data_IF_066231054418
#
_entry.id   IF_066231054418
#
_cell.length_a   1.000
_cell.length_b   1.000
_cell.length_c   1.000
_cell.angle_alpha   90.00
_cell.angle_beta   90.00
_cell.angle_gamma   90.00
#
_symmetry.space_group_name_H-M   'P 1'
#
loop_
_entity.id
_entity.type
_entity.pdbx_description
1 polymer ?
#
# COMPACT_ATOMS: atom_id res chain seq x y z
N UNK A 1 4.76 21.51 -29.87
CA UNK A 1 4.43 20.43 -29.39
C UNK A 1 4.68 20.28 -28.18
N UNK A 2 4.48 20.34 -26.59
CA UNK A 2 5.51 19.91 -25.76
C UNK A 2 5.85 18.46 -25.36
N UNK A 3 7.06 18.16 -25.65
CA UNK A 3 7.35 16.80 -25.60
C UNK A 3 6.37 16.03 -23.95
N UNK A 4 5.99 14.80 -24.53
CA UNK A 4 5.22 14.13 -23.20
C UNK A 4 6.57 14.08 -21.92
N UNK A 5 5.65 14.12 -20.40
CA UNK A 5 6.69 13.87 -19.75
C UNK A 5 6.50 12.73 -19.58
N UNK A 6 7.20 12.06 -18.71
CA UNK A 6 7.88 10.50 -18.76
C UNK A 6 8.18 10.53 -17.68
N UNK A 7 7.37 9.48 -16.74
CA UNK A 7 7.37 9.34 -15.38
C UNK A 7 7.72 7.62 -15.50
N UNK A 8 8.94 7.49 -14.28
CA UNK A 8 9.06 5.82 -13.82
C UNK A 8 8.43 5.84 -12.67
N UNK A 9 7.82 4.86 -12.50
CA UNK A 9 7.12 4.78 -11.12
C UNK A 9 7.42 3.02 -10.78
N UNK A 10 7.76 2.97 -9.12
CA UNK A 10 7.56 1.44 -9.10
C UNK A 10 6.79 1.73 -7.42
N UNK A 11 5.58 0.49 -7.29
CA UNK A 11 5.15 0.71 -6.66
C UNK A 11 5.31 -1.27 -6.25
N UNK A 12 5.50 -1.22 -4.71
CA UNK A 12 6.33 -2.84 -4.20
C UNK A 12 4.70 -3.87 -3.44
N UNK A 13 4.18 -2.89 -3.22
CA UNK A 13 2.91 -3.53 -2.63
C UNK A 13 1.25 -2.85 -2.95
N UNK A 14 0.14 -3.54 -2.77
CA UNK A 14 -1.19 -3.46 -2.98
C UNK A 14 -1.48 -1.56 -2.79
N UNK A 15 -1.14 -1.45 -1.62
CA UNK A 15 -1.06 0.01 -0.74
C UNK A 15 -0.17 0.88 -1.95
N UNK A 16 1.06 0.90 -2.33
CA UNK A 16 1.47 1.52 -3.25
C UNK A 16 1.28 1.35 -4.38
N UNK A 17 0.34 0.45 -4.97
CA UNK A 17 -0.65 0.68 -6.16
C UNK A 17 -1.91 1.15 -6.33
N UNK A 18 -2.45 1.06 -4.86
CA UNK A 18 -3.33 2.29 -4.90
C UNK A 18 -3.18 4.01 -4.70
N UNK A 19 -2.09 4.44 -4.10
CA UNK A 19 -1.82 5.38 -4.49
C UNK A 19 -0.59 6.13 -5.27
N UNK A 20 -0.08 4.59 -6.15
CA UNK A 20 0.58 5.14 -7.67
C UNK A 20 -0.58 5.57 -9.19
N UNK A 21 -1.90 4.52 -8.78
CA UNK A 21 -3.23 4.74 -9.67
C UNK A 21 -3.54 6.52 -8.85
N UNK A 22 -3.92 7.05 -7.92
CA UNK A 22 -4.61 8.05 -7.38
C UNK A 22 -3.28 9.42 -7.96
N UNK A 23 -1.75 9.03 -8.01
CA UNK A 23 -1.16 9.91 -8.66
C UNK A 23 -1.05 10.11 -9.75
N UNK A 24 -1.12 8.85 -11.02
CA UNK A 24 -1.62 8.55 -12.20
C UNK A 24 -2.40 9.66 -12.52
N UNK A 25 -3.68 9.46 -11.98
CA UNK A 25 -5.24 10.45 -12.45
C UNK A 25 -4.49 11.78 -12.08
N UNK A 26 -4.08 12.10 -10.98
CA UNK A 26 -3.96 13.37 -10.64
C UNK A 26 -2.89 14.18 -11.84
N UNK A 27 -2.05 13.61 -12.03
CA UNK A 27 -1.12 14.28 -13.37
C UNK A 27 -1.17 13.60 -14.06
N UNK A 28 -2.41 13.04 -14.96
CA UNK A 28 -2.98 13.34 -15.87
C UNK A 28 -4.03 14.33 -15.85
N UNK A 29 -4.82 14.65 -14.92
CA UNK A 29 -5.71 15.94 -14.88
C UNK A 29 -4.85 17.47 -15.70
N UNK A 30 -3.76 17.14 -14.87
CA UNK A 30 -2.70 18.19 -15.20
C UNK A 30 -2.20 18.17 -16.64
N UNK A 31 -1.57 17.43 -16.87
CA UNK A 31 -0.29 16.69 -18.36
C UNK A 31 -0.85 16.26 -18.55
N UNK A 32 -2.32 15.72 -19.56
CA UNK A 32 -3.21 15.06 -20.23
C UNK A 32 -1.61 13.54 -20.89
N UNK A 33 -0.59 14.18 -21.64
CA UNK A 33 0.23 13.63 -22.44
C UNK A 33 1.20 12.82 -21.79
N UNK A 34 1.17 12.74 -20.43
CA UNK A 34 2.21 11.96 -18.85
C UNK A 34 2.05 10.22 -19.80
N UNK A 35 3.41 10.10 -20.20
CA UNK A 35 3.42 8.47 -20.22
C UNK A 35 4.36 8.16 -18.74
N UNK A 36 2.83 7.10 -18.19
CA UNK A 36 3.66 6.29 -16.77
C UNK A 36 3.81 4.94 -17.15
N UNK A 37 5.47 4.43 -16.69
CA UNK A 37 5.67 2.95 -17.24
C UNK A 37 6.46 2.38 -15.70
N UNK A 38 6.58 1.12 -15.27
CA UNK A 38 7.69 1.19 -14.18
C UNK A 38 6.97 -0.41 -14.00
N UNK A 39 7.08 -0.54 -12.53
CA UNK A 39 6.48 -1.92 -11.43
C UNK A 39 5.14 -1.19 -11.23
N UNK A 40 4.08 -1.66 -11.09
CA UNK A 40 2.83 -1.51 -11.24
C UNK A 40 1.96 -2.32 -11.01
N UNK A 41 0.87 -2.22 -9.79
CA UNK A 41 0.13 -3.47 -9.98
C UNK A 41 -1.72 -2.91 -10.39
N UNK A 42 -2.43 -3.64 -10.46
CA UNK A 42 -3.75 -3.68 -11.03
C UNK A 42 -4.35 -2.79 -11.46
N UNK A 43 -4.17 -1.62 -10.30
CA UNK A 43 -4.79 -0.50 -10.17
C UNK A 43 -3.92 0.70 -10.91
N UNK A 44 -2.81 0.78 -11.10
CA UNK A 44 -1.88 1.75 -11.78
C UNK A 44 -1.62 1.41 -12.98
N UNK A 45 -2.04 -0.11 -13.28
CA UNK A 45 -2.52 -0.60 -14.91
C UNK A 45 -3.75 0.30 -15.46
N UNK A 46 -4.69 0.05 -14.92
CA UNK A 46 -5.77 0.17 -14.97
C UNK A 46 -6.33 1.60 -15.33
N UNK A 47 -5.48 2.65 -14.19
CA UNK A 47 -5.23 4.26 -14.77
C UNK A 47 -4.02 4.56 -15.67
N UNK A 48 -3.61 3.34 -16.46
CA UNK A 48 -2.62 3.40 -17.88
C UNK A 48 -1.25 3.63 -17.48
N UNK A 49 -0.54 2.68 -16.29
CA UNK A 49 0.54 2.91 -16.35
C UNK A 49 1.10 1.94 -17.18
N UNK A 50 2.18 1.53 -18.06
CA UNK A 50 2.98 0.59 -18.73
C UNK A 50 3.45 -0.62 -17.67
N UNK A 51 2.74 -1.58 -17.15
CA UNK A 51 3.68 -2.35 -16.61
C UNK A 51 4.73 -2.99 -17.25
N UNK A 52 5.96 -3.09 -16.26
CA UNK A 52 7.19 -3.76 -16.81
C UNK A 52 7.36 -4.82 -16.18
N UNK A 53 6.65 -4.67 -14.86
CA UNK A 53 7.05 -6.03 -13.61
C UNK A 53 6.01 -5.88 -13.08
N UNK A 54 5.06 -6.94 -12.64
CA UNK A 54 4.07 -6.86 -11.70
C UNK A 54 4.27 -6.29 -10.08
N UNK A 55 3.86 -5.62 -9.40
CA UNK A 55 4.01 -5.06 -7.92
C UNK A 55 4.41 -6.18 -6.92
N UNK A 56 3.65 -7.54 -7.66
CA UNK A 56 3.66 -8.74 -6.38
C UNK A 56 4.89 -9.43 -6.75
N UNK A 57 6.20 -8.75 -7.71
CA UNK A 57 7.02 -9.52 -7.86
C UNK A 57 8.17 -8.82 -7.38
N UNK A 58 7.98 -7.71 -5.98
CA UNK A 58 8.79 -7.28 -5.46
C UNK A 58 8.38 -7.49 -3.87
N UNK A 59 7.30 -7.92 -3.53
CA UNK A 59 6.12 -8.51 -2.49
C UNK A 59 6.79 -9.67 -1.48
N UNK A 60 7.71 -9.58 -0.90
CA UNK A 60 8.41 -10.74 -0.23
C UNK A 60 8.50 -10.62 1.19
N UNK A 61 7.63 -11.34 1.33
CA UNK A 61 6.82 -11.82 2.84
C UNK A 61 7.58 -12.70 3.54
N UNK A 62 8.10 -12.40 5.18
CA UNK A 62 8.51 -13.03 6.06
C UNK A 62 10.54 -13.10 5.72
N UNK A 63 10.95 -13.32 7.07
CA UNK A 63 12.73 -12.88 7.08
C UNK A 63 12.99 -14.46 6.47
N UNK A 64 12.49 -15.88 6.14
CA UNK A 64 12.87 -16.28 5.69
C UNK A 64 12.94 -16.36 4.25
N UNK A 65 12.08 -16.33 3.99
CA UNK A 65 11.49 -15.52 2.54
C UNK A 65 12.43 -15.23 1.76
N UNK A 66 12.75 -13.85 2.27
CA UNK A 66 13.57 -12.89 1.99
C UNK A 66 15.09 -13.40 1.91
N UNK A 67 15.44 -14.73 2.78
CA UNK A 67 16.35 -14.98 2.05
C UNK A 67 16.96 -15.95 1.66
N UNK A 68 15.84 -16.53 0.96
CA UNK A 68 15.86 -17.56 -0.04
C UNK A 68 15.62 -17.26 -1.23
N UNK A 69 14.64 -15.87 -1.02
CA UNK A 69 14.92 -15.34 -2.82
C UNK A 69 15.50 -13.70 -3.13
N UNK A 70 16.32 -13.51 -2.12
CA UNK A 70 17.10 -12.59 -1.96
C UNK A 70 17.95 -12.26 -3.29
N UNK A 71 18.23 -13.82 -3.95
CA UNK A 71 19.15 -13.87 -5.32
C UNK A 71 18.36 -13.14 -6.43
N UNK A 72 17.03 -13.57 -6.47
CA UNK A 72 16.30 -13.66 -7.65
C UNK A 72 15.54 -11.88 -7.40
N UNK A 73 15.46 -11.63 -6.12
CA UNK A 73 15.06 -10.10 -5.83
C UNK A 73 16.04 -8.95 -6.52
N UNK A 74 17.36 -9.58 -6.05
CA UNK A 74 18.58 -8.75 -6.56
C UNK A 74 18.64 -8.47 -8.34
N UNK A 75 18.82 -9.38 -8.86
CA UNK A 75 18.50 -9.64 -10.04
C UNK A 75 17.02 -9.13 -10.78
N UNK A 76 15.98 -9.37 -10.01
CA UNK A 76 15.04 -8.02 -10.64
C UNK A 76 14.97 -7.05 -10.26
N UNK A 77 15.46 -6.22 -9.28
CA UNK A 77 15.93 -4.70 -9.18
C UNK A 77 17.13 -4.40 -10.14
N UNK A 78 18.51 -5.00 -10.72
CA UNK A 78 19.34 -5.24 -11.33
C UNK A 78 18.66 -5.09 -12.94
N UNK A 79 17.34 -5.70 -13.14
CA UNK A 79 16.73 -5.19 -14.85
C UNK A 79 15.92 -4.09 -14.98
N UNK A 80 15.39 -4.05 -13.37
CA UNK A 80 14.53 -2.91 -13.67
C UNK A 80 14.94 -1.42 -13.54
N UNK A 81 16.34 -1.41 -12.65
CA UNK A 81 17.07 -0.16 -12.58
C UNK A 81 18.33 -0.05 -14.27
N UNK A 82 18.46 -1.42 -14.75
CA UNK A 82 19.21 -0.78 -15.72
C UNK A 82 18.04 -0.65 -17.35
N UNK A 83 16.60 -1.13 -17.11
CA UNK A 83 15.75 -0.42 -17.97
C UNK A 83 15.67 1.05 -18.03
N UNK A 84 15.38 1.31 -16.33
CA UNK A 84 15.19 2.89 -15.85
C UNK A 84 16.33 3.71 -16.25
N UNK A 85 17.37 3.05 -16.51
CA UNK A 85 18.86 4.05 -16.42
C UNK A 85 19.08 3.81 -18.41
N UNK A 86 18.41 3.22 -19.34
CA UNK A 86 18.51 2.95 -20.75
C UNK A 86 17.42 4.03 -21.61
N UNK A 87 16.01 3.58 -20.46
CA UNK A 87 14.96 4.99 -21.23
C UNK A 87 14.98 6.29 -20.49
N UNK A 88 15.91 6.78 -19.41
CA UNK A 88 15.75 7.82 -18.54
C UNK A 88 14.35 8.73 -18.83
N UNK A 89 13.67 8.27 -17.81
CA UNK A 89 12.62 9.18 -17.22
C UNK A 89 12.95 10.31 -17.14
N UNK A 90 12.31 11.25 -17.40
CA UNK A 90 12.00 12.87 -16.59
C UNK A 90 11.93 12.67 -15.22
N UNK A 91 11.50 12.10 -14.63
CA UNK A 91 11.68 11.82 -12.73
C UNK A 91 11.16 10.16 -12.88
N UNK A 92 11.93 9.72 -11.94
CA UNK A 92 11.55 8.47 -11.08
C UNK A 92 10.31 8.44 -9.91
N UNK A 93 9.27 7.69 -9.11
CA UNK A 93 8.73 8.15 -8.13
C UNK A 93 9.02 6.61 -7.62
N UNK A 94 9.57 6.24 -6.41
CA UNK A 94 9.55 5.15 -5.22
C UNK A 94 8.02 5.35 -4.72
N UNK A 95 7.37 4.64 -4.88
CA UNK A 95 5.60 4.49 -3.92
C UNK A 95 5.91 3.67 -2.96
N UNK A 96 6.35 4.06 -1.67
CA UNK A 96 6.25 3.26 -0.37
C UNK A 96 7.50 2.58 -0.89
N UNK A 97 7.39 1.07 -0.17
CA UNK A 97 8.48 0.38 -0.10
C UNK A 97 10.07 0.59 0.29
N UNK A 98 10.42 1.38 0.82
CA UNK A 98 11.48 2.44 1.05
C UNK A 98 12.69 1.26 1.22
N UNK A 99 12.84 0.32 1.76
CA UNK A 99 13.78 -0.44 0.96
C UNK A 99 14.35 -0.90 0.24
N UNK A 100 13.36 -0.81 -0.80
CA UNK A 100 13.30 -1.07 -1.92
C UNK A 100 13.93 0.01 -3.12
N UNK A 101 12.83 1.03 -2.60
CA UNK A 101 12.87 1.91 -3.88
C UNK A 101 13.85 2.95 -3.49
N UNK A 102 14.26 3.46 -1.86
CA UNK A 102 15.56 4.36 -1.64
C UNK A 102 16.95 3.53 -2.28
N UNK A 103 17.09 2.15 -2.65
CA UNK A 103 18.07 1.76 -3.22
C UNK A 103 18.51 2.07 -4.80
N UNK A 104 17.02 1.79 -5.12
CA UNK A 104 17.08 1.86 -6.72
C UNK A 104 17.27 3.28 -7.41
N UNK A 105 16.48 4.41 -6.40
CA UNK A 105 16.61 5.42 -6.45
C UNK A 105 18.26 6.46 -6.28
N UNK A 106 18.62 5.99 -5.17
CA UNK A 106 19.83 5.93 -4.85
C UNK A 106 21.16 5.78 -6.45
N UNK A 107 20.76 4.72 -7.13
CA UNK A 107 21.20 4.21 -8.35
C UNK A 107 21.33 5.31 -9.58
N UNK A 108 19.89 5.68 -9.83
CA UNK A 108 19.33 6.45 -10.48
C UNK A 108 19.46 8.06 -10.41
N UNK A 109 19.50 8.44 -9.32
CA UNK A 109 19.54 9.66 -8.83
C UNK A 109 21.31 9.78 -9.37
N UNK A 110 22.14 8.97 -9.01
CA UNK A 110 23.72 9.06 -9.17
C UNK A 110 23.75 9.24 -10.83
N UNK A 111 23.19 8.73 -11.75
CA UNK A 111 22.94 8.88 -13.42
C UNK A 111 22.11 10.01 -13.79
N UNK A 112 21.58 11.15 -12.89
CA UNK A 112 21.38 12.68 -13.05
C UNK A 112 19.93 12.40 -13.44
N UNK A 113 19.29 10.88 -13.00
CA UNK A 113 17.73 10.90 -13.02
C UNK A 113 16.71 11.81 -11.86
N UNK A 114 16.35 12.82 -12.21
CA UNK A 114 15.40 13.37 -10.97
C UNK A 114 14.57 11.98 -9.58
N UNK A 115 14.99 12.19 -8.58
CA UNK A 115 14.02 10.78 -7.98
C UNK A 115 13.03 11.62 -6.77
N UNK A 116 11.99 11.06 -6.45
CA UNK A 116 10.57 11.47 -5.62
C UNK A 116 10.86 9.97 -5.02
N UNK A 117 10.17 10.02 -3.33
CA UNK A 117 9.72 8.95 -2.88
C UNK A 117 8.42 9.71 -2.39
N UNK A 118 7.57 8.88 -2.78
CA UNK A 118 6.48 9.26 -2.51
C UNK A 118 6.11 8.21 -1.55
N UNK A 119 5.35 8.63 0.23
CA UNK A 119 5.24 7.94 1.48
C UNK A 119 6.77 8.19 1.67
N UNK A 120 6.24 8.78 2.78
CA UNK A 120 7.69 9.12 3.60
C UNK A 120 7.82 7.65 4.41
N UNK A 121 9.33 6.92 4.75
CA UNK A 121 9.39 6.16 5.43
C UNK A 121 9.55 6.44 6.76
N UNK A 122 9.28 5.92 8.01
CA UNK A 122 9.19 6.14 9.27
C UNK A 122 10.79 6.34 9.78
N UNK A 123 11.57 6.91 9.85
CA UNK A 123 12.83 7.10 9.82
C UNK A 123 12.99 7.80 11.41
N UNK A 124 11.81 9.08 10.94
CA UNK A 124 11.54 9.88 12.11
C UNK A 124 10.86 9.31 13.29
N UNK A 125 10.64 7.72 13.33
CA UNK A 125 10.00 7.13 14.79
C UNK A 125 11.25 6.35 15.40
N UNK A 126 12.54 5.45 14.25
CA UNK A 126 13.35 4.48 15.01
C UNK A 126 14.63 4.15 14.57
N UNK A 127 14.60 5.10 13.32
CA UNK A 127 15.76 4.76 11.93
C UNK A 127 16.34 6.39 11.57
N UNK A 128 16.43 7.19 12.52
CA UNK A 128 16.92 8.88 12.50
C UNK A 128 18.19 8.63 11.45
N UNK A 129 19.36 8.12 11.54
CA UNK A 129 20.63 8.19 10.84
C UNK A 129 20.30 7.44 9.35
N UNK A 130 19.30 7.24 9.24
CA UNK A 130 18.71 6.89 7.34
C UNK A 130 18.64 8.54 6.70
N UNK A 131 18.01 9.25 7.43
CA UNK A 131 17.83 10.37 7.04
C UNK A 131 19.20 11.04 6.12
N UNK A 132 20.21 10.54 6.42
CA UNK A 132 21.68 11.04 5.55
C UNK A 132 21.75 10.33 4.16
N UNK A 133 21.46 8.57 4.30
CA UNK A 133 21.22 7.74 3.53
C UNK A 133 20.10 8.54 2.25
N UNK A 134 19.21 8.94 2.91
CA UNK A 134 17.82 9.70 2.18
C UNK A 134 18.44 10.81 1.17
N UNK A 135 19.26 11.28 1.99
CA UNK A 135 19.76 12.75 1.34
C UNK A 135 20.62 12.96 -0.06
N UNK A 136 21.09 11.45 0.19
CA UNK A 136 21.55 10.86 -1.27
C UNK A 136 20.95 10.00 -2.52
N UNK A 137 19.85 9.60 -2.04
CA UNK A 137 18.58 8.69 -2.57
C UNK A 137 17.56 9.72 -3.30
N UNK A 138 17.43 10.91 -3.14
CA UNK A 138 16.33 11.31 -3.32
C UNK A 138 16.53 12.80 -3.15
N UNK A 139 15.74 13.50 -4.55
CA UNK A 139 15.22 15.01 -4.55
C UNK A 139 14.37 15.65 -4.14
N UNK A 140 13.21 14.85 -3.61
CA UNK A 140 11.89 15.22 -2.62
C UNK A 140 11.49 14.09 -2.56
N UNK A 141 10.61 14.43 -0.72
CA UNK A 141 9.73 13.16 -0.23
C UNK A 141 8.38 14.06 -0.44
N UNK A 142 7.45 12.95 -0.50
CA UNK A 142 6.26 13.44 -0.68
C UNK A 142 5.60 12.98 0.98
N UNK A 143 5.17 13.61 1.58
CA UNK A 143 4.78 13.28 2.87
C UNK A 143 3.33 13.33 2.92
N UNK A 144 2.82 12.32 4.01
CA UNK A 144 1.55 11.81 4.02
C UNK A 144 1.18 12.57 5.41
N UNK A 145 1.84 12.40 6.01
CA UNK A 145 1.70 13.26 7.68
C UNK A 145 2.02 14.69 7.58
N UNK A 146 1.37 15.68 7.95
CA UNK A 146 2.03 17.16 8.36
C UNK A 146 3.28 16.66 8.97
N UNK A 147 3.53 16.49 10.39
CA UNK A 147 4.47 16.72 11.14
C UNK A 147 5.69 16.05 10.69
N UNK A 148 5.91 15.25 9.19
CA UNK A 148 7.01 14.25 8.22
C UNK A 148 7.93 15.34 8.17
N UNK A 149 6.98 16.43 7.36
CA UNK A 149 7.89 17.77 6.59
C UNK A 149 8.84 18.05 7.35
N UNK A 150 8.86 18.81 8.90
CA UNK A 150 9.20 19.12 9.92
C UNK A 150 10.77 17.98 9.91
N UNK A 151 10.58 17.15 10.31
CA UNK A 151 11.84 16.39 10.24
C UNK A 151 13.03 16.17 9.20
N UNK A 152 12.41 16.31 7.83
CA UNK A 152 13.12 16.33 6.76
C UNK A 152 13.55 17.67 6.49
N UNK A 153 12.83 18.83 6.80
CA UNK A 153 13.58 20.30 6.95
C UNK A 153 14.82 20.30 8.01
N UNK A 154 14.09 19.77 9.48
CA UNK A 154 15.37 19.85 10.32
C UNK A 154 17.25 19.28 9.60
N UNK A 155 16.68 17.67 8.66
CA UNK A 155 17.96 17.38 8.03
C UNK A 155 18.26 17.92 6.58
N UNK A 156 17.65 18.64 6.26
CA UNK A 156 18.14 19.17 4.97
C UNK A 156 17.73 18.40 3.62
N UNK A 157 16.58 18.00 3.98
CA UNK A 157 16.33 16.92 2.78
C UNK A 157 14.91 17.67 2.00
N UNK A 158 14.52 17.79 0.78
CA UNK A 158 13.70 18.53 0.45
C UNK A 158 12.50 17.78 0.63
N UNK A 159 11.03 18.20 1.65
CA UNK A 159 10.15 17.27 1.35
C UNK A 159 8.73 18.12 1.62
N UNK A 160 7.78 17.71 0.94
CA UNK A 160 6.35 18.40 0.79
C UNK A 160 5.16 17.27 1.45
N UNK A 161 4.12 18.63 1.89
CA UNK A 161 3.08 17.24 2.67
C UNK A 161 2.17 17.51 1.84
N UNK A 162 1.96 16.47 1.19
CA UNK A 162 0.51 16.18 0.16
C UNK A 162 -0.79 15.93 0.76
N UNK A 163 -1.04 15.06 2.24
CA UNK A 163 -1.93 14.44 2.53
C UNK A 163 -2.39 13.12 2.16
N UNK A 164 -3.09 12.32 2.41
CA UNK A 164 -3.26 11.18 2.22
C UNK A 164 -4.52 11.11 1.27
N UNK A 165 -4.65 10.51 -0.06
CA UNK A 165 -6.05 10.14 -0.84
C UNK A 165 -7.15 9.70 -0.30
N UNK A 166 -6.49 8.50 0.92
CA UNK A 166 -7.72 8.33 1.79
C UNK A 166 -8.76 9.26 2.19
N UNK A 167 -7.86 10.41 2.99
CA UNK A 167 -8.75 11.55 3.69
C UNK A 167 -9.89 12.32 3.06
N UNK A 168 -9.59 12.15 1.69
CA UNK A 168 -10.01 13.20 0.42
C UNK A 168 -11.43 12.13 0.16
N UNK A 169 -10.62 10.38 -0.34
CA UNK A 169 -12.10 9.54 -0.22
C UNK A 169 -13.09 9.03 0.80
N UNK A 170 -12.72 9.23 1.84
CA UNK A 170 -13.71 8.94 3.52
C UNK A 170 -14.23 10.12 3.50
N UNK A 171 -15.47 10.35 3.58
CA UNK A 171 -16.47 11.33 3.77
C UNK A 171 -16.61 11.76 5.35
N UNK A 172 -16.84 13.23 5.61
CA UNK A 172 -16.12 13.53 7.02
C UNK A 172 -17.83 13.27 7.83
N UNK A 173 -18.92 12.41 7.10
CA UNK A 173 -20.06 11.93 7.72
C UNK A 173 -20.02 10.98 6.94
N UNK A 174 -20.67 9.90 7.82
CA UNK A 174 -20.41 8.42 7.65
C UNK A 174 -21.86 8.08 7.65
N UNK A 175 -22.68 7.79 6.25
CA UNK A 175 -24.11 7.32 5.92
C UNK A 175 -23.81 5.80 6.61
N UNK A 176 -24.07 5.73 7.73
CA UNK A 176 -24.46 4.18 8.89
C UNK A 176 -25.60 3.74 8.09
N UNK A 177 -26.66 4.43 7.59
CA UNK A 177 -28.04 3.56 7.13
C UNK A 177 -27.59 3.19 6.53
N UNK A 178 -27.29 3.87 4.89
CA UNK A 178 -27.08 3.04 3.86
C UNK A 178 -25.98 1.85 3.69
N UNK A 179 -24.79 1.90 4.52
CA UNK A 179 -23.96 1.48 4.56
C UNK A 179 -24.23 -0.46 5.40
N UNK A 180 -25.18 0.26 6.37
CA UNK A 180 -25.75 -1.35 7.23
C UNK A 180 -26.84 -1.74 6.09
N UNK A 181 -27.69 -0.81 5.18
CA UNK A 181 -28.37 -1.47 4.46
C UNK A 181 -27.97 -2.82 3.13
N UNK A 182 -26.85 -1.89 2.91
CA UNK A 182 -26.03 -2.44 1.91
C UNK A 182 -25.46 -3.85 2.00
N UNK A 183 -24.71 -3.88 3.79
CA UNK A 183 -24.47 -4.71 4.38
C UNK A 183 -25.46 -5.94 5.12
N UNK A 184 -26.96 -5.67 3.93
CA UNK A 184 -28.27 -6.56 4.88
C UNK A 184 -28.32 -6.40 6.51
N UNK A 185 -27.67 -5.26 7.33
CA UNK A 185 -27.73 -5.35 9.02
C UNK A 185 -28.68 -4.34 8.95
N UNK A 186 -29.43 -4.78 9.86
CA UNK A 186 -30.19 -4.50 11.01
C UNK A 186 -30.16 -2.91 11.49
N UNK A 187 -31.00 -1.93 11.22
CA UNK A 187 -30.40 -0.27 11.69
C UNK A 187 -29.59 -0.70 13.38
N UNK A 188 -30.53 -1.37 14.14
CA UNK A 188 -29.81 -1.28 15.63
C UNK A 188 -29.32 -2.43 15.76
N UNK A 189 -28.93 -3.13 15.23
CA UNK A 189 -27.89 -4.18 15.29
C UNK A 189 -26.91 -4.01 15.87
N UNK A 190 -25.82 -4.39 17.15
CA UNK A 190 -24.70 -4.45 17.49
C UNK A 190 -23.89 -5.02 16.64
N UNK A 191 -22.68 -4.15 15.99
CA UNK A 191 -21.84 -4.72 14.95
C UNK A 191 -20.23 -5.05 15.71
N UNK A 192 -19.63 -6.24 15.10
CA UNK A 192 -18.24 -6.67 15.67
C UNK A 192 -17.45 -6.35 14.34
N UNK A 193 -16.71 -5.66 14.09
CA UNK A 193 -15.71 -5.61 12.94
C UNK A 193 -15.08 -6.45 13.22
N UNK A 194 -14.57 -7.84 12.65
CA UNK A 194 -13.54 -8.61 12.63
C UNK A 194 -12.41 -7.76 11.73
N UNK A 195 -10.94 -7.49 12.03
CA UNK A 195 -9.94 -6.67 11.29
C UNK A 195 -8.85 -8.08 11.12
N UNK A 196 -8.56 -8.99 10.88
CA UNK A 196 -7.56 -9.89 11.50
C UNK A 196 -6.09 -9.74 10.60
N UNK A 197 -6.19 -8.34 9.55
CA UNK A 197 -5.13 -8.61 8.59
C UNK A 197 -5.56 -8.16 6.94
N UNK A 198 -4.75 -7.69 6.63
CA UNK A 198 -4.46 -7.20 5.10
C UNK A 198 -3.34 -8.16 3.81
N UNK A 199 -2.43 -8.81 4.82
CA UNK A 199 -1.51 -9.67 4.25
C UNK A 199 -1.57 -11.15 4.84
N UNK A 200 -1.53 -11.95 3.95
CA UNK A 200 -1.39 -13.70 4.03
C UNK A 200 -0.67 -13.88 5.31
N UNK A 201 0.59 -13.33 5.72
CA UNK A 201 1.32 -14.08 6.71
C UNK A 201 0.75 -13.13 8.38
N UNK A 202 0.26 -12.40 7.73
CA UNK A 202 0.02 -11.43 9.22
C UNK A 202 -1.60 -12.28 9.76
N UNK A 203 -2.83 -12.60 8.54
CA UNK A 203 -3.94 -12.99 8.70
C UNK A 203 -3.73 -14.65 8.92
N UNK A 204 -2.65 -15.36 8.54
CA UNK A 204 -1.84 -16.80 9.25
C UNK A 204 -2.00 -16.94 10.56
N UNK A 205 -0.87 -16.17 11.28
CA UNK A 205 -0.93 -15.65 13.19
C UNK A 205 -2.16 -15.07 13.50
N UNK A 206 -3.20 -14.41 12.99
CA UNK A 206 -4.41 -13.69 13.75
C UNK A 206 -5.40 -14.51 13.67
N UNK A 207 -5.42 -15.08 12.50
CA UNK A 207 -7.00 -15.66 12.32
C UNK A 207 -7.57 -16.39 13.57
N UNK A 208 -6.54 -17.51 13.93
CA UNK A 208 -7.43 -18.22 15.02
C UNK A 208 -7.63 -17.46 16.12
N UNK A 209 -7.09 -16.38 17.04
CA UNK A 209 -7.27 -15.68 18.00
C UNK A 209 -8.37 -14.83 17.55
N UNK A 210 -8.42 -14.42 16.36
CA UNK A 210 -9.94 -13.53 16.24
C UNK A 210 -11.09 -14.26 16.37
N UNK A 211 -10.70 -15.19 15.30
CA UNK A 211 -12.09 -16.68 15.89
C UNK A 211 -12.22 -16.79 16.90
N UNK A 212 -11.15 -16.95 17.67
CA UNK A 212 -11.83 -17.57 19.29
C UNK A 212 -12.31 -16.76 19.77
N UNK A 213 -11.78 -15.25 19.78
CA UNK A 213 -12.74 -13.71 20.19
C UNK A 213 -13.81 -13.53 19.95
N UNK A 214 -14.37 -13.83 18.74
CA UNK A 214 -15.58 -13.69 17.91
C UNK A 214 -16.81 -15.04 18.81
N UNK A 215 -16.01 -16.06 18.66
CA UNK A 215 -17.04 -17.20 19.56
C UNK A 215 -16.96 -16.68 21.07
N UNK A 216 -15.93 -16.11 21.66
CA UNK A 216 -16.41 -15.93 23.05
C UNK A 216 -17.16 -15.01 23.47
N UNK A 217 -17.04 -13.92 22.33
CA UNK A 217 -17.73 -12.36 22.43
C UNK A 217 -19.34 -12.92 22.23
N UNK A 218 -19.28 -13.79 21.42
CA UNK A 218 -20.84 -14.63 20.83
C UNK A 218 -21.45 -15.01 22.33
N UNK A 219 -20.95 -15.84 22.68
CA UNK A 219 -21.52 -16.70 23.99
C UNK A 219 -21.80 -15.99 24.68
N UNK A 220 -21.36 -14.36 25.15
CA UNK A 220 -21.59 -13.46 26.17
C UNK A 220 -22.70 -12.68 25.90
N UNK A 221 -22.64 -12.48 24.53
CA UNK A 221 -23.75 -11.24 23.58
C UNK A 221 -24.36 -11.58 22.25
N UNK A 222 -25.25 -13.19 22.33
CA UNK A 222 -25.62 -13.46 21.41
C UNK A 222 -26.24 -12.79 19.90
N UNK A 223 -26.68 -11.21 20.70
CA UNK A 223 -27.13 -10.51 19.54
C UNK A 223 -26.04 -9.70 19.26
N UNK A 224 -25.00 -10.09 19.26
CA UNK A 224 -23.56 -9.54 18.56
C UNK A 224 -23.85 -9.83 16.83
N UNK A 225 -24.27 -8.88 15.67
CA UNK A 225 -23.38 -9.38 14.30
C UNK A 225 -22.25 -9.00 14.24
N UNK A 226 -21.72 -10.37 13.29
CA UNK A 226 -19.83 -9.99 13.07
C UNK A 226 -19.78 -9.70 11.19
N UNK A 227 -18.89 -8.65 11.39
CA UNK A 227 -18.27 -9.02 10.11
C UNK A 227 -16.82 -8.46 9.79
N UNK A 228 -16.20 -8.84 8.90
CA UNK A 228 -15.19 -9.43 8.40
C UNK A 228 -14.56 -8.99 6.96
N UNK A 229 -13.96 -7.29 7.05
CA UNK A 229 -13.65 -6.68 5.51
C UNK A 229 -12.36 -7.80 5.28
N UNK A 230 -12.71 -8.74 3.92
CA UNK A 230 -11.37 -9.39 3.41
C UNK A 230 -10.76 -8.56 2.51
N UNK A 231 -9.10 -8.12 2.25
CA UNK A 231 -8.37 -7.56 1.68
C UNK A 231 -8.29 -8.39 0.48
N UNK A 232 -7.99 -9.95 -0.12
CA UNK A 232 -7.63 -10.69 -0.58
C UNK A 232 -8.59 -11.84 -0.79
N UNK A 233 -8.92 -13.13 -1.88
CA UNK A 233 -9.27 -14.15 -1.63
C UNK A 233 -8.66 -14.76 -0.85
N UNK A 234 -7.44 -15.13 -0.83
CA UNK A 234 -6.20 -15.55 -0.13
C UNK A 234 -5.93 -15.29 1.67
N UNK A 235 -6.49 -14.26 1.71
CA UNK A 235 -6.95 -13.83 3.10
C UNK A 235 -8.50 -14.25 3.44
N UNK A 236 -9.18 -13.87 2.92
CA UNK A 236 -10.60 -14.78 3.28
C UNK A 236 -10.38 -16.12 3.43
N UNK A 237 -9.71 -16.78 2.59
CA UNK A 237 -9.54 -18.27 2.34
C UNK A 237 -9.11 -18.66 4.33
N UNK A 238 -7.90 -18.09 4.03
CA UNK A 238 -7.33 -18.23 5.40
C UNK A 238 -8.37 -18.46 6.18
N UNK A 239 -9.36 -17.01 6.82
CA UNK A 239 -9.66 -16.61 7.71
C UNK A 239 -11.22 -17.53 8.10
N UNK A 240 -11.55 -18.15 6.60
CA UNK A 240 -13.01 -19.43 6.55
C UNK A 240 -12.47 -20.26 7.58
N UNK A 241 -11.22 -20.59 7.04
CA UNK A 241 -10.80 -21.69 7.38
C UNK A 241 -10.64 -21.81 9.01
N UNK A 242 -10.07 -20.51 9.95
CA UNK A 242 -9.81 -20.58 10.54
C UNK A 242 -11.42 -20.67 11.58
N UNK A 243 -12.44 -19.57 11.13
CA UNK A 243 -13.64 -19.65 12.03
C UNK A 243 -14.22 -20.89 11.94
N UNK A 244 -14.05 -21.90 10.69
CA UNK A 244 -14.82 -23.32 10.81
C UNK A 244 -13.93 -24.03 12.06
N UNK A 245 -12.63 -23.67 12.03
CA UNK A 245 -11.85 -25.17 13.59
C UNK A 245 -11.92 -24.02 14.19
N UNK A 246 -12.23 -22.83 14.92
CA UNK A 246 -12.13 -22.14 16.11
C UNK A 246 -13.32 -21.32 16.58
N UNK A 247 -14.34 -21.39 15.65
CA UNK A 247 -15.42 -20.54 15.83
C UNK A 247 -16.80 -21.24 15.57
N UNK A 248 -17.04 -22.81 15.31
CA UNK A 248 -18.49 -23.62 14.64
C UNK A 248 -19.38 -23.10 14.33
N UNK A 249 -20.08 -23.18 13.61
CA UNK A 249 -21.20 -22.33 13.82
C UNK A 249 -21.68 -20.83 14.10
N UNK A 250 -20.41 -20.36 13.92
CA UNK A 250 -20.66 -19.10 14.29
C UNK A 250 -21.12 -17.68 12.70
N UNK A 251 -22.38 -17.53 12.43
CA UNK A 251 -22.17 -16.50 11.56
C UNK A 251 -21.12 -15.00 11.92
N UNK A 252 -20.33 -15.01 10.97
CA UNK A 252 -19.75 -14.02 10.13
C UNK A 252 -19.42 -13.63 8.90
N UNK A 253 -19.70 -12.48 8.50
CA UNK A 253 -20.31 -11.83 7.49
C UNK A 253 -19.16 -11.76 6.67
N UNK A 254 -18.37 -12.16 5.72
CA UNK A 254 -17.47 -11.89 5.01
C UNK A 254 -17.23 -11.08 3.79
N UNK A 255 -17.13 -10.15 3.82
CA UNK A 255 -16.80 -8.91 3.02
C UNK A 255 -15.91 -8.65 2.03
N UNK A 256 -15.82 -8.90 0.95
CA UNK A 256 -14.86 -9.02 -0.25
C UNK A 256 -14.94 -7.27 -0.85
N UNK A 257 -13.63 -6.71 -0.68
CA UNK A 257 -12.85 -5.45 -1.81
C UNK A 257 -13.89 -4.36 -1.07
N UNK A 258 -14.29 -4.35 -0.15
CA UNK A 258 -15.43 -3.15 1.05
C UNK A 258 -14.39 -2.89 2.13
N UNK A 259 -13.23 -2.94 2.11
CA UNK A 259 -12.07 -2.35 3.04
C UNK A 259 -12.29 -0.86 3.42
N UNK A 260 -12.74 -0.21 2.34
CA UNK A 260 -13.66 1.43 2.49
C UNK A 260 -15.06 1.90 2.68
N UNK A 261 -15.87 1.09 2.92
CA UNK A 261 -17.22 0.65 3.30
C UNK A 261 -17.33 1.27 4.52
#
# INVERSE_FOLDING_TARGET
MTVPLRVGLVAGEASGDTLGADLIHALRRLAPQTEFFGVAGPKMQAAGCEVWEPSESLAVMGLFEVLRDLPRLVRLLGRIRDRFLAVRPDVFVGIDAPDTNLRLARRLHAAGIPTVQYVSPQVWAWRRGRARSMRESVDLVLCLLPFEKSFYDEHGIRAEFVGHPLADAIPLEVDRPSARRALGIDSNAQVVALLPGSRRGEVSRLAQDFAATARWLAAQRPDLVFVAPMASPAAREIFAHALELHAPGLDVRLIDGQAQA
#
